data_IF_093785716597
#
_entry.id   IF_093785716597
#
_cell.length_a   1.000
_cell.length_b   1.000
_cell.length_c   1.000
_cell.angle_alpha   90.00
_cell.angle_beta   90.00
_cell.angle_gamma   90.00
#
_symmetry.space_group_name_H-M   'P 1'
#
loop_
_entity.id
_entity.type
_entity.pdbx_description
1 polymer ?
#
# COMPACT_ATOMS: atom_id res chain seq x y z
N UNK A 1 40.67 2.50 36.83
CA UNK A 1 40.20 2.33 38.56
C UNK A 1 38.92 2.86 38.07
N UNK A 2 37.90 1.66 37.81
CA UNK A 2 35.99 1.99 38.14
C UNK A 2 35.72 3.14 37.85
N UNK A 3 35.05 2.74 36.47
CA UNK A 3 33.30 3.42 36.30
C UNK A 3 32.54 3.06 36.44
N UNK A 4 32.04 3.50 38.33
CA UNK A 4 30.74 3.21 38.81
C UNK A 4 29.64 3.49 37.95
N UNK A 5 28.90 2.91 37.21
CA UNK A 5 27.44 3.46 36.76
C UNK A 5 26.25 3.06 37.64
N UNK A 6 25.38 4.15 38.36
CA UNK A 6 24.08 3.79 38.99
C UNK A 6 23.13 2.81 38.30
N UNK A 7 22.49 2.02 38.65
CA UNK A 7 21.41 1.78 37.79
C UNK A 7 20.18 2.68 37.87
N UNK A 8 19.40 3.01 36.96
CA UNK A 8 18.28 3.86 37.27
C UNK A 8 17.45 2.67 37.33
N UNK A 9 16.75 3.02 38.42
CA UNK A 9 15.43 2.01 38.84
C UNK A 9 14.18 2.31 38.34
N UNK A 10 14.08 1.53 37.22
CA UNK A 10 13.09 1.47 36.41
C UNK A 10 11.65 0.52 36.94
N UNK A 11 10.58 1.56 37.61
CA UNK A 11 9.38 0.70 38.23
C UNK A 11 9.26 0.36 37.21
N UNK A 12 8.76 -1.95 37.14
CA UNK A 12 7.90 -2.48 36.66
C UNK A 12 6.93 -1.97 36.83
N UNK A 13 6.35 -1.32 35.74
CA UNK A 13 4.96 -1.19 35.39
C UNK A 13 4.14 -1.89 35.37
N UNK A 14 3.13 -2.75 35.70
CA UNK A 14 2.02 -3.59 35.65
C UNK A 14 1.22 -3.47 34.52
N UNK A 15 2.19 -4.32 32.99
CA UNK A 15 1.16 -4.16 32.16
C UNK A 15 0.09 -4.95 32.50
N UNK A 16 -0.87 -4.21 32.88
CA UNK A 16 -2.44 -4.50 32.69
C UNK A 16 -2.85 -4.86 31.33
N UNK A 17 -3.24 -5.75 31.55
CA UNK A 17 -3.44 -6.73 30.04
C UNK A 17 -4.89 -5.97 29.58
N UNK A 18 -5.08 -4.83 28.44
CA UNK A 18 -6.52 -4.52 27.90
C UNK A 18 -7.11 -6.24 27.42
N UNK A 19 -8.50 -5.86 27.85
CA UNK A 19 -8.80 -7.24 27.82
C UNK A 19 -9.71 -6.67 25.85
N UNK A 20 -8.83 -7.37 25.28
CA UNK A 20 -9.22 -7.06 24.10
C UNK A 20 -10.98 -7.88 23.85
N UNK A 21 -11.87 -6.94 23.82
CA UNK A 21 -13.42 -7.39 23.50
C UNK A 21 -13.18 -8.05 22.17
N UNK A 22 -14.37 -9.01 22.63
CA UNK A 22 -14.34 -9.94 21.24
C UNK A 22 -14.48 -9.32 19.69
N UNK A 23 -13.27 -9.61 19.14
CA UNK A 23 -13.90 -10.27 17.53
C UNK A 23 -14.50 -10.94 17.21
N UNK A 24 -16.12 -10.69 16.77
CA UNK A 24 -16.73 -11.47 15.74
C UNK A 24 -16.25 -11.71 14.44
N UNK A 25 -15.67 -12.56 14.64
CA UNK A 25 -14.91 -12.97 13.21
C UNK A 25 -16.59 -13.17 11.83
N UNK A 26 -16.88 -12.50 11.32
CA UNK A 26 -18.05 -12.74 10.27
C UNK A 26 -17.95 -14.03 9.86
N UNK A 27 -18.86 -15.05 9.91
CA UNK A 27 -19.08 -16.41 9.28
C UNK A 27 -19.71 -15.60 7.92
N UNK A 28 -18.97 -16.44 6.70
CA UNK A 28 -19.39 -16.50 5.17
C UNK A 28 -21.26 -16.85 6.08
N UNK A 29 -21.83 -16.38 6.01
CA UNK A 29 -23.35 -16.85 5.44
C UNK A 29 -23.86 -17.63 4.43
N UNK A 30 -24.20 -19.04 4.64
CA UNK A 30 -24.60 -19.73 3.67
C UNK A 30 -25.61 -18.78 2.49
N UNK A 31 -25.91 -19.20 1.29
CA UNK A 31 -26.76 -18.15 0.16
C UNK A 31 -27.82 -19.28 0.20
N UNK A 32 -29.38 -19.09 0.07
CA UNK A 32 -29.78 -19.61 0.30
C UNK A 32 -30.61 -19.53 -0.86
N UNK A 33 -30.46 -21.33 -1.67
CA UNK A 33 -30.78 -21.40 -3.02
C UNK A 33 -32.65 -20.81 -3.03
N UNK A 34 -32.87 -19.99 -3.83
CA UNK A 34 -34.00 -19.34 -4.26
C UNK A 34 -33.96 -19.00 -5.31
N UNK A 35 -34.74 -19.91 -6.58
CA UNK A 35 -35.32 -19.62 -8.12
C UNK A 35 -35.57 -18.81 -7.68
N UNK A 36 -35.27 -17.27 -8.30
CA UNK A 36 -36.21 -15.97 -8.66
C UNK A 36 -35.15 -15.29 -10.07
N UNK A 37 -35.71 -15.10 -11.24
CA UNK A 37 -35.29 -13.93 -12.07
C UNK A 37 -35.21 -12.88 -11.47
N UNK A 38 -34.02 -12.11 -10.49
CA UNK A 38 -33.78 -11.03 -10.49
C UNK A 38 -33.23 -10.84 -11.49
N UNK A 39 -33.78 -10.00 -12.49
CA UNK A 39 -33.19 -9.32 -13.90
C UNK A 39 -32.21 -7.72 -13.15
N UNK A 40 -30.87 -8.15 -12.98
CA UNK A 40 -30.64 -6.75 -12.19
C UNK A 40 -30.32 -5.35 -13.62
N UNK A 41 -31.04 -4.38 -12.58
CA UNK A 41 -31.25 -3.26 -13.19
C UNK A 41 -29.89 -3.07 -13.44
N UNK A 42 -29.00 -2.38 -13.95
CA UNK A 42 -28.03 -1.55 -13.47
C UNK A 42 -28.42 -0.29 -13.54
N UNK A 43 -28.50 0.25 -12.23
CA UNK A 43 -28.61 1.65 -11.87
C UNK A 43 -27.02 1.83 -12.02
N UNK A 44 -26.92 3.36 -13.20
CA UNK A 44 -26.11 4.41 -12.99
C UNK A 44 -25.52 4.18 -11.48
N UNK A 45 -24.18 3.58 -11.30
CA UNK A 45 -23.71 3.85 -9.14
C UNK A 45 -23.67 5.43 -9.67
N UNK A 46 -24.79 5.91 -8.84
CA UNK A 46 -24.26 7.79 -8.45
C UNK A 46 -22.69 7.60 -7.62
N UNK A 47 -22.01 8.13 -8.25
CA UNK A 47 -20.58 8.39 -7.77
C UNK A 47 -20.45 9.22 -6.32
N UNK A 48 -20.47 7.94 -5.78
CA UNK A 48 -20.70 8.86 -4.10
C UNK A 48 -19.43 9.49 -3.67
N UNK A 49 -19.53 10.86 -4.02
CA UNK A 49 -18.74 11.96 -3.85
C UNK A 49 -17.59 11.89 -2.54
N UNK A 50 -17.38 10.70 -1.93
CA UNK A 50 -17.20 11.07 -0.46
C UNK A 50 -16.29 9.00 -0.36
N UNK A 51 -16.36 8.79 -1.65
CA UNK A 51 -15.78 7.30 -1.68
C UNK A 51 -13.94 7.46 -1.66
N UNK A 52 -13.49 5.95 -1.58
CA UNK A 52 -11.87 6.14 -1.30
C UNK A 52 -11.18 6.86 -2.95
N UNK A 53 -11.88 6.63 -4.33
CA UNK A 53 -11.76 7.49 -5.50
C UNK A 53 -11.64 9.17 -4.64
N UNK A 54 -12.70 9.41 -4.40
CA UNK A 54 -12.21 11.17 -3.82
C UNK A 54 -10.83 11.56 -2.78
N UNK A 55 -10.58 10.29 -1.44
CA UNK A 55 -10.11 10.47 -1.11
C UNK A 55 -8.45 10.57 -1.76
N UNK A 56 -8.07 9.16 -3.02
CA UNK A 56 -6.93 9.22 -4.02
C UNK A 56 -7.07 10.87 -4.81
N UNK A 57 -8.12 11.27 -4.89
CA UNK A 57 -8.38 12.51 -6.11
C UNK A 57 -7.83 14.08 -4.83
N UNK A 58 -8.41 13.76 -4.38
CA UNK A 58 -7.73 15.15 -2.97
C UNK A 58 -6.01 14.85 -2.85
N UNK A 59 -5.88 13.40 -2.65
CA UNK A 59 -4.43 12.81 -2.14
C UNK A 59 -3.24 13.34 -3.24
N UNK A 60 -3.78 12.96 -4.52
CA UNK A 60 -3.03 13.25 -5.87
C UNK A 60 -3.20 14.48 -6.49
N UNK A 61 -4.26 15.27 -5.99
CA UNK A 61 -4.90 16.58 -6.55
C UNK A 61 -4.86 16.48 -7.92
N UNK A 62 -4.32 17.53 -8.62
CA UNK A 62 -4.53 17.57 -10.15
C UNK A 62 -3.12 16.76 -10.88
N UNK A 63 -2.64 15.54 -10.23
CA UNK A 63 -1.56 15.24 -10.85
C UNK A 63 -2.23 14.63 -12.52
N UNK A 64 -1.25 14.82 -13.26
CA UNK A 64 -1.48 13.78 -14.41
C UNK A 64 -0.54 13.73 -14.71
N UNK A 65 -0.32 12.34 -14.50
CA UNK A 65 0.72 11.08 -14.16
C UNK A 65 0.72 10.97 -15.62
N UNK A 66 2.13 10.47 -16.25
CA UNK A 66 2.20 10.14 -17.47
C UNK A 66 1.88 9.10 -18.24
N UNK A 67 1.85 8.69 -19.37
CA UNK A 67 1.30 7.22 -19.95
C UNK A 67 1.70 6.26 -19.06
N UNK A 68 1.98 5.01 -19.55
CA UNK A 68 2.27 3.93 -19.04
C UNK A 68 3.49 3.57 -20.16
N UNK A 69 3.75 4.04 -20.86
CA UNK A 69 4.64 3.43 -21.48
C UNK A 69 6.09 4.90 -21.13
N UNK A 70 5.37 5.76 -20.87
CA UNK A 70 6.37 7.22 -20.23
C UNK A 70 6.64 6.41 -18.75
N UNK A 71 5.72 6.04 -18.26
CA UNK A 71 6.44 5.51 -16.57
C UNK A 71 7.15 4.04 -16.60
N UNK A 72 6.84 3.04 -17.91
CA UNK A 72 8.01 1.99 -18.01
C UNK A 72 9.81 2.78 -18.31
N UNK A 73 9.32 3.62 -19.26
CA UNK A 73 10.67 4.62 -19.98
C UNK A 73 11.49 4.73 -18.37
N UNK A 74 10.56 5.84 -18.12
CA UNK A 74 11.09 6.58 -16.54
C UNK A 74 11.59 5.30 -15.38
N UNK A 75 11.13 4.75 -15.12
CA UNK A 75 11.53 3.54 -14.41
C UNK A 75 13.00 2.99 -14.76
N UNK A 76 13.16 2.16 -16.03
CA UNK A 76 14.16 1.90 -16.59
C UNK A 76 15.05 3.08 -16.65
N UNK A 77 14.94 3.96 -16.99
CA UNK A 77 15.74 5.16 -16.58
C UNK A 77 16.65 5.57 -14.94
N UNK A 78 15.63 5.33 -14.50
CA UNK A 78 16.04 5.58 -12.95
C UNK A 78 16.95 4.41 -12.43
N UNK A 79 16.73 3.13 -13.12
CA UNK A 79 17.50 2.30 -12.92
C UNK A 79 19.00 2.01 -13.12
N UNK A 80 19.38 3.27 -14.21
CA UNK A 80 20.51 3.42 -13.93
C UNK A 80 21.40 4.64 -12.75
N UNK A 81 20.23 5.28 -12.11
CA UNK A 81 20.65 5.97 -11.18
C UNK A 81 21.59 5.36 -9.78
N UNK A 82 20.71 4.06 -9.76
CA UNK A 82 21.13 2.99 -9.06
C UNK A 82 22.36 3.14 -8.18
N UNK A 83 23.21 2.77 -9.03
CA UNK A 83 24.79 3.36 -8.63
C UNK A 83 25.77 4.12 -8.08
N UNK A 84 24.81 5.22 -9.11
CA UNK A 84 24.99 6.41 -8.36
C UNK A 84 24.45 7.22 -6.83
N UNK A 85 23.68 6.25 -6.92
CA UNK A 85 22.62 6.72 -5.51
C UNK A 85 23.43 5.81 -4.42
N UNK A 86 24.05 4.62 -4.93
CA UNK A 86 24.94 3.49 -3.93
C UNK A 86 26.58 4.26 -3.31
N UNK A 87 26.98 5.00 -4.53
CA UNK A 87 28.07 5.91 -4.23
C UNK A 87 28.10 7.00 -3.40
N UNK A 88 26.57 7.50 -3.33
CA UNK A 88 26.67 9.02 -2.35
C UNK A 88 26.08 8.72 -1.09
N UNK A 89 25.52 7.50 -0.87
CA UNK A 89 25.23 6.58 0.12
C UNK A 89 25.07 5.26 0.17
N UNK A 90 26.17 3.97 1.16
CA UNK A 90 26.66 2.81 0.51
C UNK A 90 24.76 2.21 1.20
N UNK A 91 24.72 1.36 0.30
CA UNK A 91 23.37 0.15 0.08
C UNK A 91 22.16 0.91 -0.17
N UNK A 92 22.19 2.49 -0.53
CA UNK A 92 20.88 3.30 -1.05
C UNK A 92 20.66 2.85 -2.55
N UNK A 93 21.80 2.33 -3.48
CA UNK A 93 21.60 1.85 -4.52
C UNK A 93 20.52 0.77 -4.72
N UNK A 94 20.75 -0.09 -3.53
CA UNK A 94 20.18 -1.41 -3.50
C UNK A 94 18.23 -1.21 -3.23
N UNK A 95 18.26 -0.26 -1.79
CA UNK A 95 17.01 0.30 -1.79
C UNK A 95 16.24 1.01 -3.05
N UNK A 96 16.82 1.65 -3.45
CA UNK A 96 16.41 2.29 -5.08
C UNK A 96 15.74 1.69 -5.89
N UNK A 97 17.11 0.23 -6.28
CA UNK A 97 16.44 -0.77 -7.17
C UNK A 97 15.44 -1.79 -6.63
N UNK A 98 15.59 -1.96 -5.24
CA UNK A 98 14.23 -3.02 -4.64
C UNK A 98 13.13 -2.17 -5.02
N UNK A 99 13.28 -0.47 -4.65
CA UNK A 99 11.70 0.37 -5.17
C UNK A 99 11.32 0.13 -6.30
N UNK A 100 12.41 0.88 -7.72
CA UNK A 100 12.02 0.05 -9.04
C UNK A 100 11.83 -0.91 -9.07
N UNK A 101 12.36 -2.02 -8.53
CA UNK A 101 11.36 -3.14 -9.08
C UNK A 101 10.28 -3.42 -8.50
N UNK A 102 9.86 -2.76 -7.62
CA UNK A 102 8.43 -3.06 -6.81
C UNK A 102 7.54 -1.86 -7.57
N UNK A 103 7.27 -1.34 -8.18
CA UNK A 103 6.88 -0.23 -8.95
C UNK A 103 6.84 -0.39 -10.23
N UNK A 104 7.62 -1.74 -10.94
CA UNK A 104 7.88 -1.99 -12.38
C UNK A 104 6.49 -3.14 -12.28
N UNK A 105 6.81 -3.92 -11.23
CA UNK A 105 5.67 -5.28 -10.94
C UNK A 105 3.95 -4.61 -10.78
N UNK A 106 4.22 -3.62 -10.14
CA UNK A 106 2.55 -3.19 -10.25
C UNK A 106 2.40 -2.28 -11.32
N UNK A 107 3.04 -1.82 -12.29
CA UNK A 107 2.70 -1.41 -12.98
C UNK A 107 2.42 -2.53 -14.17
N UNK A 108 3.14 -3.13 -14.18
CA UNK A 108 2.95 -4.24 -15.37
C UNK A 108 1.73 -5.05 -15.03
N UNK A 109 1.63 -5.47 -13.30
CA UNK A 109 0.01 -6.16 -12.89
C UNK A 109 -1.58 -4.77 -13.75
N UNK A 110 -0.90 -3.92 -13.21
CA UNK A 110 -2.05 -3.04 -13.54
C UNK A 110 -2.27 -2.88 -15.15
N UNK A 111 -1.25 -3.02 -15.59
CA UNK A 111 -1.36 -3.06 -16.98
C UNK A 111 -2.58 -3.99 -17.77
N UNK A 112 -1.50 -5.36 -17.32
CA UNK A 112 -2.47 -6.72 -17.14
C UNK A 112 -3.90 -6.69 -17.19
N UNK A 113 -3.96 -6.03 -16.33
CA UNK A 113 -5.65 -5.84 -15.92
C UNK A 113 -6.67 -5.04 -16.19
N UNK A 114 -5.49 -3.49 -17.13
CA UNK A 114 -6.38 -3.12 -18.22
C UNK A 114 -6.44 -3.61 -19.65
N UNK A 115 -6.06 -4.81 -19.80
CA UNK A 115 -5.64 -4.94 -20.96
C UNK A 115 -5.25 -4.77 -22.09
N UNK A 116 -3.53 -3.85 -21.68
CA UNK A 116 -2.79 -3.19 -22.50
C UNK A 116 -1.64 -3.96 -22.55
#
# INVERSE_FOLDING_TARGET
>A
MANNITPLNIPHGTTAAIPVGGTTRPQPTTIPSGDGQARARREPAAANPGGFAAILDQGLGRVRLPNALELVAALEAAREHAPLADKAVPGLGRLVSAVIEDETRKLSRYLDLRGL
#
